data_IF_748376785576
#
_entry.id   IF_748376785576
#
_cell.length_a   1.000
_cell.length_b   1.000
_cell.length_c   1.000
_cell.angle_alpha   90.00
_cell.angle_beta   90.00
_cell.angle_gamma   90.00
#
_symmetry.space_group_name_H-M   'P 1'
#
loop_
_entity.id
_entity.type
_entity.pdbx_description
1 polymer ?
#
# COMPACT_ATOMS: atom_id res chain seq x y z
N UNK A 1 -13.48 7.11 -2.07
CA UNK A 1 -12.21 7.59 -1.49
C UNK A 1 -12.35 6.85 -0.16
N UNK A 2 -10.64 7.77 0.07
CA UNK A 2 -10.31 6.84 1.16
C UNK A 2 -10.21 7.99 2.84
N UNK A 3 -10.88 7.52 4.01
CA UNK A 3 -11.03 8.31 4.97
C UNK A 3 -10.34 7.60 6.17
N UNK A 4 -10.28 8.93 7.21
CA UNK A 4 -9.23 8.01 8.17
C UNK A 4 -10.22 7.42 9.18
N UNK A 5 -9.90 6.14 9.78
CA UNK A 5 -10.12 5.60 10.54
C UNK A 5 -11.34 4.23 9.41
N UNK A 6 -11.39 4.41 8.36
CA UNK A 6 -11.79 2.89 7.69
C UNK A 6 -10.75 1.72 7.52
N UNK A 7 -11.11 0.39 7.05
CA UNK A 7 -10.20 0.22 6.45
C UNK A 7 -9.23 0.15 5.40
N UNK A 8 -8.04 -0.15 5.31
CA UNK A 8 -7.47 0.32 4.10
C UNK A 8 -7.92 -0.67 2.70
N UNK A 9 -7.65 -0.39 1.39
CA UNK A 9 -8.37 -1.24 0.42
C UNK A 9 -8.12 -2.28 0.29
N UNK A 10 -9.15 -3.39 -0.26
CA UNK A 10 -8.20 -4.87 -0.64
C UNK A 10 -7.74 -4.04 -1.98
N UNK A 11 -5.98 -4.45 -2.21
CA UNK A 11 -5.51 -4.43 -3.56
C UNK A 11 -4.49 -5.34 -3.68
N UNK A 12 -4.43 -5.71 -4.74
CA UNK A 12 -3.26 -6.91 -5.53
C UNK A 12 -2.19 -5.66 -6.03
N UNK A 13 -1.06 -4.74 -6.02
CA UNK A 13 -0.70 -4.38 -6.69
C UNK A 13 1.33 -4.90 -6.70
N UNK A 14 1.44 -4.33 -8.44
CA UNK A 14 2.93 -4.82 -8.70
C UNK A 14 4.02 -4.06 -7.68
N UNK A 15 5.05 -5.07 -7.16
CA UNK A 15 6.18 -4.18 -7.09
C UNK A 15 7.46 -4.43 -7.19
N UNK A 16 8.44 -4.04 -6.90
CA UNK A 16 10.04 -4.32 -7.18
C UNK A 16 10.04 -5.56 -6.15
N UNK A 17 9.28 -5.53 -5.40
CA UNK A 17 9.59 -7.27 -4.52
C UNK A 17 8.47 -8.00 -4.82
N UNK A 18 7.91 -8.14 -6.15
CA UNK A 18 6.79 -8.91 -6.28
C UNK A 18 5.20 -8.11 -6.48
N UNK A 19 4.61 -9.06 -6.33
CA UNK A 19 2.63 -9.37 -6.10
C UNK A 19 2.77 -8.73 -4.83
N UNK A 20 2.24 -7.75 -4.27
CA UNK A 20 1.71 -8.08 -2.53
C UNK A 20 0.04 -7.33 -2.43
N UNK A 21 -0.32 -8.17 -1.83
CA UNK A 21 -2.18 -8.20 -1.71
C UNK A 21 -2.40 -7.01 0.09
N UNK A 22 -2.45 -5.87 -0.37
CA UNK A 22 -2.65 -4.72 0.90
C UNK A 22 -4.20 -4.80 0.93
N UNK A 23 -4.14 -4.64 2.65
CA UNK A 23 -3.50 -4.35 3.15
C UNK A 23 -2.78 -5.96 4.27
N UNK A 24 -2.95 -6.84 3.58
CA UNK A 24 -2.66 -8.11 4.10
C UNK A 24 -1.47 -8.48 4.11
N UNK A 25 -0.66 -8.63 2.91
CA UNK A 25 1.14 -8.46 3.36
C UNK A 25 2.01 -8.15 5.12
N UNK A 26 1.32 -7.09 4.93
CA UNK A 26 1.61 -6.04 6.45
C UNK A 26 1.40 -6.40 8.00
N UNK A 27 0.01 -7.60 7.94
CA UNK A 27 -0.57 -7.64 8.59
C UNK A 27 -0.53 -7.97 10.21
N UNK A 28 -0.64 -7.57 11.06
CA UNK A 28 0.18 -7.12 12.46
C UNK A 28 1.12 -6.27 12.69
N UNK A 29 1.67 -5.64 11.63
CA UNK A 29 2.30 -4.22 11.46
C UNK A 29 1.40 -3.64 10.96
N UNK A 30 2.37 -2.06 11.84
CA UNK A 30 1.54 -0.49 11.04
C UNK A 30 3.14 -0.81 9.66
N UNK A 31 2.11 -0.09 8.44
CA UNK A 31 3.11 0.13 7.37
C UNK A 31 2.40 1.68 7.05
N UNK A 32 3.51 2.30 6.64
CA UNK A 32 3.20 3.84 5.66
C UNK A 32 3.28 3.64 4.03
N UNK A 33 2.23 4.06 3.20
CA UNK A 33 2.33 3.98 2.14
C UNK A 33 2.35 5.50 1.86
N UNK A 34 3.56 5.57 0.49
CA UNK A 34 3.27 7.24 0.43
C UNK A 34 3.73 7.13 -1.51
N UNK A 35 3.19 8.18 -2.06
CA UNK A 35 3.22 8.26 -3.67
C UNK A 35 5.11 9.54 -3.70
N UNK A 36 4.91 9.43 -4.84
CA UNK A 36 6.16 10.26 -5.57
C UNK A 36 5.70 10.38 -7.06
N UNK A 37 5.61 11.46 -7.54
CA UNK A 37 5.33 11.91 -8.87
C UNK A 37 5.75 11.25 -9.86
N UNK A 38 7.43 10.90 -10.13
CA UNK A 38 8.36 10.46 -11.43
C UNK A 38 9.27 9.94 -10.28
N UNK A 39 10.10 8.38 -10.79
CA UNK A 39 11.15 8.24 -10.49
C UNK A 39 12.21 9.43 -10.69
N UNK A 40 13.48 9.10 -10.18
CA UNK A 40 14.23 10.59 -10.76
C UNK A 40 14.25 12.04 -10.60
N UNK A 41 12.96 12.56 -10.14
CA UNK A 41 12.44 13.63 -10.22
C UNK A 41 12.42 14.44 -8.76
#
# INVERSE_FOLDING_TARGET
MVVIGEKFPEVEVKTTHGKLKLPDAFRGKWFVLFSHPADFT
#
